data_IF_361484733029
#
_entry.id   IF_361484733029
#
_cell.length_a   1.000
_cell.length_b   1.000
_cell.length_c   1.000
_cell.angle_alpha   90.00
_cell.angle_beta   90.00
_cell.angle_gamma   90.00
#
_symmetry.space_group_name_H-M   'P 1'
#
loop_
_entity.id
_entity.type
_entity.pdbx_description
1 polymer ?
#
# COMPACT_ATOMS: atom_id res chain seq x y z
N UNK A 1 -13.50 -32.41 8.79
CA UNK A 1 -13.09 -32.13 7.15
C UNK A 1 -12.50 -30.47 7.47
N UNK A 2 -11.18 -29.61 7.30
CA UNK A 2 -11.10 -28.49 7.41
C UNK A 2 -11.57 -28.17 6.36
N UNK A 3 -12.15 -27.26 6.12
CA UNK A 3 -12.39 -26.46 4.73
C UNK A 3 -11.50 -25.73 4.22
N UNK A 4 -11.01 -25.88 3.31
CA UNK A 4 -10.12 -25.54 2.08
C UNK A 4 -10.14 -24.14 2.24
N UNK A 5 -9.40 -23.00 2.73
CA UNK A 5 -9.11 -21.62 3.02
C UNK A 5 -9.03 -20.89 1.19
N UNK A 6 -9.89 -20.67 0.79
CA UNK A 6 -9.17 -19.70 -0.21
C UNK A 6 -7.71 -18.61 -0.40
N UNK A 7 -7.29 -18.81 -0.62
CA UNK A 7 -6.03 -17.64 -0.58
C UNK A 7 -5.88 -16.98 -1.60
N UNK A 8 -6.19 -15.28 -1.60
CA UNK A 8 -5.72 -14.19 -2.58
C UNK A 8 -4.56 -13.19 -2.29
N UNK A 9 -4.25 -12.99 -3.17
CA UNK A 9 -3.21 -12.06 -3.51
C UNK A 9 -3.55 -10.77 -3.88
N UNK A 10 -3.24 -9.41 -2.96
CA UNK A 10 -3.08 -8.20 -3.52
C UNK A 10 -1.60 -7.19 -3.78
N UNK A 11 -1.56 -6.84 -4.95
CA UNK A 11 -0.84 -5.77 -4.88
C UNK A 11 -1.13 -4.13 -4.64
N UNK A 12 -0.16 -3.76 -3.47
CA UNK A 12 -0.87 -2.33 -3.22
C UNK A 12 0.22 -1.48 -3.36
N UNK A 13 -0.43 -0.57 -4.68
CA UNK A 13 0.56 0.33 -4.87
C UNK A 13 0.46 1.66 -4.42
N UNK A 14 1.33 2.48 -3.55
CA UNK A 14 1.25 3.86 -3.34
C UNK A 14 2.05 4.39 -3.43
N UNK A 15 2.08 5.67 -4.03
CA UNK A 15 2.57 6.87 -4.83
C UNK A 15 3.79 7.29 -3.34
N UNK A 16 4.59 6.60 -2.86
CA UNK A 16 5.76 7.02 -1.85
C UNK A 16 6.69 6.10 -2.33
N UNK A 17 7.98 6.45 -1.56
CA UNK A 17 8.84 5.36 -1.87
C UNK A 17 9.99 6.07 -1.13
N UNK A 18 10.14 7.47 -0.62
CA UNK A 18 11.80 8.21 -0.59
C UNK A 18 11.39 8.40 0.87
N UNK A 19 9.92 8.59 1.80
CA UNK A 19 10.15 8.76 3.24
C UNK A 19 9.92 7.44 3.56
N UNK A 20 11.40 6.91 4.20
CA UNK A 20 11.45 5.91 4.73
C UNK A 20 10.83 5.36 6.17
N UNK A 21 10.09 6.69 7.12
CA UNK A 21 9.55 6.40 8.10
C UNK A 21 7.96 6.37 7.52
N UNK A 22 7.81 7.16 6.71
CA UNK A 22 6.35 6.56 5.90
C UNK A 22 5.98 5.02 5.37
N UNK A 23 7.19 5.08 4.70
CA UNK A 23 7.39 3.31 4.50
C UNK A 23 7.00 2.55 5.63
N UNK A 24 7.69 2.33 6.48
CA UNK A 24 7.82 1.83 7.94
C UNK A 24 5.67 1.88 8.31
N UNK A 25 5.62 3.00 8.38
CA UNK A 25 4.58 3.24 9.05
C UNK A 25 3.24 2.43 8.02
N UNK A 26 3.37 2.61 6.82
CA UNK A 26 2.63 1.57 5.97
C UNK A 26 2.41 0.28 6.30
N UNK A 27 3.98 -0.52 6.26
CA UNK A 27 4.43 -1.93 6.64
C UNK A 27 3.52 -2.11 7.95
N UNK A 28 3.75 -1.01 9.33
CA UNK A 28 3.69 -1.56 10.57
C UNK A 28 1.73 -1.82 10.53
N UNK A 29 1.08 -0.83 9.51
CA UNK A 29 -0.44 -0.72 9.17
C UNK A 29 -0.85 -2.01 9.06
N UNK A 30 -0.48 -2.42 7.86
CA UNK A 30 -0.14 -4.07 7.59
C UNK A 30 -0.55 -5.14 8.55
N UNK A 31 1.09 -5.01 8.92
CA UNK A 31 1.40 -5.70 9.99
C UNK A 31 0.22 -5.84 11.42
N UNK A 32 -0.17 -4.88 12.01
CA UNK A 32 -1.11 -5.12 13.07
C UNK A 32 -2.42 -5.41 12.82
N UNK A 33 -2.70 -5.04 11.28
CA UNK A 33 -4.49 -6.28 11.15
C UNK A 33 -3.95 -7.27 11.11
N UNK A 34 -2.68 -7.79 10.47
CA UNK A 34 -1.95 -8.97 10.22
C UNK A 34 -2.38 -9.99 11.47
N UNK A 35 -1.51 -9.26 12.21
CA UNK A 35 -1.69 -10.49 13.71
C UNK A 35 -2.78 -10.50 14.34
N UNK A 36 -4.21 -10.04 13.81
CA UNK A 36 -5.70 -10.20 14.36
C UNK A 36 -6.70 -10.91 13.07
N UNK A 37 -5.64 -11.58 12.08
CA UNK A 37 -6.57 -11.62 11.26
C UNK A 37 -5.78 -13.02 10.05
N UNK A 38 -6.69 -12.98 8.88
CA UNK A 38 -5.48 -14.42 8.36
C UNK A 38 -4.92 -13.50 6.91
N UNK A 39 -3.90 -12.57 7.43
CA UNK A 39 -3.15 -11.59 6.44
C UNK A 39 -2.19 -11.96 6.29
N UNK A 40 -0.94 -11.21 5.90
CA UNK A 40 0.65 -11.41 5.72
C UNK A 40 0.67 -10.50 4.72
N UNK A 41 1.45 -9.51 4.99
CA UNK A 41 2.48 -8.68 4.11
C UNK A 41 3.77 -9.78 3.96
N UNK A 42 3.68 -9.95 2.30
CA UNK A 42 4.62 -10.66 1.70
C UNK A 42 6.42 -10.25 1.97
N UNK A 43 5.60 -9.06 0.81
CA UNK A 43 7.51 -8.20 0.17
C UNK A 43 6.57 -6.44 0.12
N UNK A 44 7.55 -5.38 0.46
CA UNK A 44 7.65 -4.48 0.62
C UNK A 44 8.95 -4.19 -0.66
N UNK A 45 8.46 -3.85 -1.92
CA UNK A 45 9.43 -3.01 -3.32
C UNK A 45 9.37 -1.81 -3.43
N UNK A 46 10.19 -1.30 -3.56
CA UNK A 46 10.04 0.53 -3.35
C UNK A 46 11.39 0.95 -4.82
N UNK A 47 10.18 1.39 -5.34
CA UNK A 47 10.92 2.29 -7.01
C UNK A 47 10.97 3.52 -6.74
N UNK A 48 12.15 3.98 -6.73
CA UNK A 48 13.02 5.45 -6.28
C UNK A 48 12.71 6.42 -7.37
N UNK A 49 12.88 5.74 -8.76
CA UNK A 49 12.18 6.78 -9.65
C UNK A 49 10.95 7.03 -10.10
N UNK A 50 10.17 6.20 -10.00
CA UNK A 50 8.67 6.33 -10.13
C UNK A 50 8.69 6.88 -8.57
N UNK A 51 8.91 7.07 -7.75
CA UNK A 51 8.86 7.40 -6.15
C UNK A 51 7.57 6.56 -5.72
N UNK A 52 7.49 5.35 -5.96
CA UNK A 52 6.44 4.65 -5.68
C UNK A 52 6.94 3.18 -5.45
N UNK A 53 5.71 2.32 -3.60
CA UNK A 53 5.87 1.28 -3.29
C UNK A 53 5.28 0.39 -3.05
N UNK A 54 5.58 -0.91 -3.62
CA UNK A 54 4.38 -1.93 -3.89
C UNK A 54 4.47 -2.69 -2.82
N UNK A 55 3.43 -3.49 -1.73
CA UNK A 55 3.36 -3.86 -1.05
C UNK A 55 2.30 -4.85 -1.38
N UNK A 56 2.97 -6.31 -1.04
CA UNK A 56 2.47 -7.67 -1.25
C UNK A 56 1.86 -8.26 -0.48
N UNK A 57 0.63 -8.79 -0.28
CA UNK A 57 0.07 -8.99 0.65
C UNK A 57 -0.65 -10.47 0.19
N UNK A 58 -0.64 -10.97 0.86
CA UNK A 58 -1.65 -12.51 1.35
C UNK A 58 -2.49 -12.82 2.10
N UNK A 59 -4.01 -13.56 1.93
CA UNK A 59 -4.55 -13.79 3.01
C UNK A 59 -6.32 -14.25 1.98
N UNK A 60 -6.87 -14.37 3.20
CA UNK A 60 -8.44 -14.38 3.17
C UNK A 60 -8.78 -12.88 2.63
N UNK A 61 -10.23 -13.67 2.49
CA UNK A 61 -10.73 -12.34 2.08
C UNK A 61 -11.14 -10.78 2.58
N UNK A 62 -11.68 -11.23 4.32
CA UNK A 62 -11.98 -10.25 4.82
C UNK A 62 -10.22 -9.82 5.74
N UNK A 63 -9.24 -10.50 6.05
CA UNK A 63 -7.57 -10.36 6.33
C UNK A 63 -7.43 -9.26 5.24
N UNK A 64 -7.65 -9.55 3.81
CA UNK A 64 -6.62 -8.55 3.07
C UNK A 64 -7.59 -7.53 2.72
N UNK A 65 -8.78 -7.50 2.95
CA UNK A 65 -9.48 -5.95 2.41
C UNK A 65 -9.35 -5.40 4.16
N UNK A 66 -9.20 -5.70 5.29
CA UNK A 66 -8.51 -4.97 6.30
C UNK A 66 -7.28 -4.01 6.35
N UNK A 67 -6.03 -5.61 6.09
CA UNK A 67 -4.80 -4.82 5.39
C UNK A 67 -4.72 -3.36 4.39
N UNK A 68 -5.60 -3.60 3.26
CA UNK A 68 -5.65 -2.48 2.48
C UNK A 68 -6.21 -1.33 2.79
N UNK A 69 -7.23 -1.27 3.71
CA UNK A 69 -8.39 0.21 3.96
C UNK A 69 -7.12 0.35 5.10
N UNK A 70 -6.66 -0.28 5.93
CA UNK A 70 -5.94 0.33 6.83
C UNK A 70 -4.44 1.43 6.36
N UNK A 71 -3.66 0.57 5.44
CA UNK A 71 -2.77 1.47 4.46
C UNK A 71 -3.26 2.22 3.97
N UNK A 72 -4.18 2.32 3.15
CA UNK A 72 -5.19 3.26 2.42
C UNK A 72 -5.25 4.78 3.69
N UNK A 73 -5.97 4.10 4.62
CA UNK A 73 -5.98 4.99 6.15
C UNK A 73 -4.54 5.80 6.80
N UNK A 74 -3.81 4.67 6.32
CA UNK A 74 -2.15 5.57 7.11
C UNK A 74 -1.72 6.38 5.47
N UNK A 75 -1.92 5.88 4.86
CA UNK A 75 -1.01 6.84 3.58
C UNK A 75 -1.97 7.84 3.36
N UNK A 76 -3.24 8.44 3.94
CA UNK A 76 -4.01 9.66 3.28
C UNK A 76 -3.66 10.54 4.82
N UNK A 77 -3.30 9.60 5.49
CA UNK A 77 -2.26 10.46 6.84
C UNK A 77 -1.46 11.48 6.65
N UNK A 78 -0.75 10.69 5.83
CA UNK A 78 0.89 10.91 5.72
C UNK A 78 1.94 10.93 4.78
N UNK A 79 0.66 10.90 3.68
CA UNK A 79 1.44 11.28 2.36
C UNK A 79 0.43 12.53 1.88
N UNK A 80 1.22 13.53 1.56
CA UNK A 80 0.64 15.11 0.50
C UNK A 80 1.14 14.62 -0.99
N UNK A 81 0.42 14.69 -1.58
CA UNK A 81 0.41 13.91 -3.11
C UNK A 81 0.53 15.39 -3.70
N UNK A 82 0.55 16.55 -3.24
CA UNK A 82 0.56 17.83 -3.87
C UNK A 82 2.17 18.47 -3.78
N UNK A 83 3.10 17.64 -2.90
CA UNK A 83 4.41 17.54 -2.65
C UNK A 83 4.99 16.14 -3.54
N UNK A 84 3.96 15.72 -4.25
CA UNK A 84 4.95 14.38 -4.50
C UNK A 84 5.55 14.73 -6.17
N UNK A 85 6.93 13.70 -5.88
CA UNK A 85 7.71 14.58 -6.93
C UNK A 85 8.58 12.93 -7.92
N UNK A 86 8.46 12.84 -9.14
CA UNK A 86 8.77 12.12 -9.83
C UNK A 86 9.07 11.79 -10.81
N UNK A 87 10.56 10.93 -11.01
CA UNK A 87 11.38 11.48 -12.33
C UNK A 87 10.77 11.37 -13.74
N UNK A 88 9.59 9.97 -13.44
CA UNK A 88 8.65 9.61 -14.98
C UNK A 88 7.54 10.26 -14.43
N UNK A 89 7.02 10.56 -15.27
CA UNK A 89 5.08 10.84 -14.55
C UNK A 89 4.43 9.04 -14.14
N UNK A 90 4.07 9.23 -12.82
CA UNK A 90 3.39 8.39 -12.30
C UNK A 90 1.80 9.01 -12.58
N UNK A 91 1.25 7.63 -13.47
CA UNK A 91 -0.07 8.28 -14.08
C UNK A 91 -1.09 8.51 -13.00
N UNK A 92 -0.97 8.28 -11.92
CA UNK A 92 -1.94 9.01 -10.64
C UNK A 92 -1.92 10.32 -10.53
N UNK A 93 -1.05 10.60 -10.78
CA UNK A 93 -0.15 11.98 -10.49
C UNK A 93 -0.25 12.99 -11.56
N UNK A 94 -0.02 12.33 -12.80
CA UNK A 94 -0.14 12.85 -14.20
C UNK A 94 -1.49 13.68 -14.67
N UNK A 95 -2.57 12.20 -14.06
CA UNK A 95 -3.95 12.88 -13.74
C UNK A 95 -4.43 13.89 -12.95
N UNK A 96 -4.17 13.66 -11.84
CA UNK A 96 -4.41 15.01 -10.44
C UNK A 96 -3.78 16.55 -10.72
N UNK A 97 -2.69 16.10 -11.79
CA UNK A 97 -2.22 17.67 -12.18
C UNK A 97 -3.47 18.41 -13.62
N UNK A 98 -3.99 17.48 -14.01
CA UNK A 98 -4.81 17.97 -15.11
C UNK A 98 -6.04 18.02 -14.70
N UNK A 99 -6.80 18.05 -13.42
CA UNK A 99 -7.86 18.12 -13.20
C UNK A 99 -7.83 18.73 -11.85
N UNK A 100 -8.26 19.76 -11.74
CA UNK A 100 -8.42 20.55 -10.27
C UNK A 100 -9.65 20.19 -9.39
N UNK A 101 -9.45 19.52 -8.26
CA UNK A 101 -10.73 18.46 -7.34
C UNK A 101 -10.21 19.73 -6.39
#
# INVERSE_FOLDING_TARGET
MSARMKLFTSLVNISEARTGSTIKLLEQSAHDVSSFKKAALLQTFSDLDYNRTVFTLAGDRDGLISCIVEMCNTALRNIDLGSHKVFFDCYQIAHLRKTPY
#
